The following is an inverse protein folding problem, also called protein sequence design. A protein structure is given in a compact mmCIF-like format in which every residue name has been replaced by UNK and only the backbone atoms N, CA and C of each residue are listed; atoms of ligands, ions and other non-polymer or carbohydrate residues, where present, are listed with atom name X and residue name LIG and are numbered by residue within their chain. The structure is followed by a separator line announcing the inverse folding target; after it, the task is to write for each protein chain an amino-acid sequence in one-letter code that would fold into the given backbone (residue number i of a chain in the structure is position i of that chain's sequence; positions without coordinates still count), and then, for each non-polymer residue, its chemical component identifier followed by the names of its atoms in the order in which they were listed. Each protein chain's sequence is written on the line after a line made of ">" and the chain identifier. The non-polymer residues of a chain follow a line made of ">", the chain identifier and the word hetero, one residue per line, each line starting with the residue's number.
data_IF_936476014940
#
_entry.id   IF_936476014940
#
_cell.length_a   1.000
_cell.length_b   1.000
_cell.length_c   1.000
_cell.angle_alpha   90.00
_cell.angle_beta   90.00
_cell.angle_gamma   90.00
#
_symmetry.space_group_name_H-M   'P 1'
#
loop_
_entity.id
_entity.type
_entity.pdbx_description
1 polymer ?
#
# COMPACT_ATOMS: atom_id res chain seq x y z
N UNK A 1 0.97 -6.81 17.76
CA UNK A 1 -0.46 -7.98 17.45
C UNK A 1 -1.26 -6.33 17.19
N UNK A 2 -1.81 -6.60 16.03
CA UNK A 2 -2.52 -5.34 15.27
C UNK A 2 -3.82 -4.99 16.45
N UNK A 3 -4.15 -4.56 16.93
CA UNK A 3 -5.72 -4.02 17.82
C UNK A 3 -6.41 -3.13 16.78
N UNK A 4 -7.42 -3.98 16.31
CA UNK A 4 -8.44 -3.84 15.58
C UNK A 4 -9.28 -2.59 15.61
N UNK A 5 -9.36 -2.59 16.77
CA UNK A 5 -10.15 -1.09 17.28
C UNK A 5 -9.64 0.01 17.85
N UNK A 6 -8.10 -0.23 17.80
CA UNK A 6 -7.12 1.07 18.08
C UNK A 6 -6.82 1.81 16.07
N UNK A 7 -6.88 0.33 15.43
CA UNK A 7 -6.37 0.76 13.82
C UNK A 7 -7.16 1.85 13.04
N UNK A 8 -8.91 1.24 13.77
CA UNK A 8 -9.95 1.52 12.98
C UNK A 8 -10.63 2.73 13.71
N UNK A 9 -10.04 3.38 15.14
CA UNK A 9 -10.64 4.96 15.38
C UNK A 9 -9.31 5.76 15.03
N UNK A 10 -7.78 5.46 15.06
CA UNK A 10 -7.02 6.27 14.30
C UNK A 10 -6.98 6.45 12.87
N UNK A 11 -7.58 5.38 12.21
CA UNK A 11 -8.00 5.77 10.05
C UNK A 11 -9.36 6.59 10.41
N UNK A 12 -10.36 6.39 11.28
CA UNK A 12 -11.44 7.50 11.43
C UNK A 12 -11.14 8.92 11.82
N UNK A 13 -10.20 9.29 12.78
CA UNK A 13 -9.43 10.39 12.92
C UNK A 13 -8.89 10.95 12.18
N UNK A 14 -7.89 9.98 11.62
CA UNK A 14 -6.78 10.58 10.49
C UNK A 14 -7.87 11.08 8.91
N UNK A 15 -8.82 9.99 9.06
CA UNK A 15 -10.19 10.46 7.77
C UNK A 15 -10.99 11.58 7.65
N UNK A 16 -11.41 11.76 9.04
CA UNK A 16 -12.16 12.82 9.30
C UNK A 16 -11.42 13.98 9.01
N UNK A 17 -10.04 14.17 9.87
CA UNK A 17 -9.48 15.38 9.68
C UNK A 17 -8.94 15.97 7.91
N UNK A 18 -8.41 14.66 7.22
CA UNK A 18 -8.35 15.11 5.95
C UNK A 18 -9.56 15.39 5.15
N UNK A 19 -10.90 15.14 5.63
CA UNK A 19 -11.76 15.80 4.70
C UNK A 19 -12.50 16.55 5.27
N UNK A 20 -12.44 17.23 6.47
CA UNK A 20 -12.78 18.66 7.16
C UNK A 20 -11.71 19.64 6.60
N UNK A 21 -10.28 19.49 6.64
CA UNK A 21 -9.50 20.23 5.63
C UNK A 21 -9.95 20.21 4.38
N UNK A 22 -10.09 19.56 3.75
CA UNK A 22 -10.20 19.14 2.71
C UNK A 22 -11.68 20.35 2.25
N UNK A 23 -12.71 19.89 2.63
CA UNK A 23 -13.95 20.87 2.44
C UNK A 23 -14.24 22.25 2.73
N UNK A 24 -13.45 22.39 3.45
CA UNK A 24 -12.60 24.16 3.78
C UNK A 24 -12.32 24.61 3.14
N UNK A 25 -11.16 23.96 1.83
CA UNK A 25 -10.55 24.53 0.90
C UNK A 25 -11.32 24.04 -0.52
N UNK A 26 -11.86 23.06 -0.72
CA UNK A 26 -12.54 23.18 -1.92
C UNK A 26 -14.44 23.44 -1.98
N UNK A 27 -14.92 24.05 -1.64
CA UNK A 27 -16.68 24.11 -1.16
C UNK A 27 -17.50 23.83 -2.78
N UNK A 28 -17.20 24.12 -3.86
CA UNK A 28 -18.00 23.82 -5.23
C UNK A 28 -17.08 22.53 -5.57
N UNK A 29 -17.98 21.95 -5.44
CA UNK A 29 -17.55 20.49 -6.05
C UNK A 29 -18.48 19.76 -6.95
N UNK A 30 -18.26 19.18 -8.22
CA UNK A 30 -19.21 18.51 -8.43
C UNK A 30 -19.48 17.26 -7.88
N UNK A 31 -20.45 16.15 -8.12
CA UNK A 31 -20.32 14.79 -7.73
C UNK A 31 -19.28 13.91 -7.93
N UNK A 32 -18.89 13.77 -9.20
CA UNK A 32 -17.59 13.25 -9.64
C UNK A 32 -16.28 13.14 -8.98
N UNK A 33 -16.13 14.83 -8.38
CA UNK A 33 -15.17 15.16 -7.69
C UNK A 33 -15.36 14.61 -6.03
N UNK A 34 -16.53 14.84 -5.67
CA UNK A 34 -16.58 14.60 -4.57
C UNK A 34 -16.32 12.84 -4.03
N UNK A 35 -16.87 12.39 -5.05
CA UNK A 35 -16.46 10.37 -4.63
C UNK A 35 -14.93 10.74 -5.20
N UNK A 36 -14.35 10.99 -5.84
CA UNK A 36 -12.75 10.61 -5.86
C UNK A 36 -12.29 11.50 -4.76
N UNK A 37 -12.78 12.58 -4.11
CA UNK A 37 -11.97 12.98 -2.93
C UNK A 37 -12.24 11.89 -1.72
N UNK A 38 -13.52 11.66 -1.60
CA UNK A 38 -13.83 10.84 -0.40
C UNK A 38 -12.59 9.70 -0.73
N UNK A 39 -12.58 9.03 -1.58
CA UNK A 39 -12.07 7.67 -1.83
C UNK A 39 -10.55 8.06 -1.64
N UNK A 40 -10.00 9.01 -2.73
CA UNK A 40 -8.34 9.22 -2.14
C UNK A 40 -7.91 9.52 -0.48
N UNK A 41 -9.33 10.17 -0.11
CA UNK A 41 -9.09 10.67 1.29
C UNK A 41 -8.83 9.37 2.33
N UNK A 42 -9.33 8.62 2.01
CA UNK A 42 -9.91 7.23 2.38
C UNK A 42 -8.47 6.46 2.23
N UNK A 43 -7.97 6.55 0.97
CA UNK A 43 -6.73 5.47 0.69
C UNK A 43 -5.42 6.54 1.44
N UNK A 44 -5.25 7.68 1.59
CA UNK A 44 -4.65 8.41 2.05
C UNK A 44 -4.71 8.38 3.70
N UNK A 45 -5.54 8.32 4.34
CA UNK A 45 -5.59 7.97 5.94
C UNK A 45 -5.23 6.73 5.97
N UNK A 46 -5.73 5.54 5.55
CA UNK A 46 -5.56 4.19 5.66
C UNK A 46 -3.92 4.08 5.54
N UNK A 47 -3.54 4.52 4.53
CA UNK A 47 -1.77 5.02 4.33
C UNK A 47 -1.08 5.45 5.79
N UNK A 48 -1.55 6.66 5.91
CA UNK A 48 -0.81 7.41 6.70
C UNK A 48 -0.78 6.23 8.12
N UNK A 49 -1.75 5.46 8.51
CA UNK A 49 -2.31 5.32 9.50
C UNK A 49 -1.35 4.26 9.67
N UNK A 50 -1.12 3.76 8.60
CA UNK A 50 -0.05 2.21 9.17
C UNK A 50 1.54 2.92 9.24
N UNK A 51 2.45 1.87 9.41
CA UNK A 51 4.00 1.73 9.39
C UNK A 51 4.18 2.45 8.15
N UNK A 52 5.16 3.64 7.81
CA UNK A 52 5.76 3.89 7.20
C UNK A 52 7.01 3.15 6.43
N UNK A 53 7.11 2.33 6.62
CA UNK A 53 7.49 0.86 6.12
C UNK A 53 6.61 0.19 4.60
N UNK A 54 5.91 0.25 5.20
CA UNK A 54 4.68 -0.57 4.13
C UNK A 54 5.04 -0.39 2.97
N UNK A 55 5.00 -1.02 1.78
CA UNK A 55 5.42 -0.54 0.54
C UNK A 55 4.21 0.00 0.04
N UNK A 56 2.97 -0.63 0.20
CA UNK A 56 1.47 -0.46 -0.44
C UNK A 56 1.32 1.18 -0.17
N UNK A 57 1.49 1.45 1.08
CA UNK A 57 1.03 2.45 1.53
C UNK A 57 2.18 3.93 0.81
N UNK A 58 3.35 3.29 0.81
CA UNK A 58 3.76 4.44 -0.02
C UNK A 58 3.79 4.59 -1.48
N UNK A 59 3.57 3.88 -1.75
CA UNK A 59 2.61 3.67 -3.45
C UNK A 59 0.90 4.34 -3.09
N UNK A 60 0.59 4.51 -2.53
CA UNK A 60 -0.79 5.46 -2.22
C UNK A 60 -0.48 6.68 -2.12
N UNK A 61 0.42 6.96 -1.18
CA UNK A 61 0.98 8.47 -0.93
C UNK A 61 1.53 8.75 -2.21
N UNK A 62 2.49 8.15 -3.05
CA UNK A 62 3.14 8.81 -4.36
C UNK A 62 2.24 8.66 -5.22
N UNK A 63 0.84 7.81 -5.31
CA UNK A 63 0.46 8.18 -6.42
C UNK A 63 -0.91 9.06 -6.44
N UNK A 64 -1.03 9.78 -5.13
CA UNK A 64 -1.91 10.90 -4.61
C UNK A 64 -1.05 11.65 -4.46
N UNK A 65 0.18 11.93 -4.94
CA UNK A 65 1.28 13.50 -4.87
C UNK A 65 1.18 13.33 -6.36
N UNK A 66 1.20 12.41 -7.55
CA UNK A 66 1.31 12.34 -8.94
C UNK A 66 0.45 13.97 -9.39
N UNK A 67 -0.96 13.80 -9.10
CA UNK A 67 -2.17 14.60 -9.19
C UNK A 67 -1.43 16.39 -8.45
N UNK A 68 -1.70 17.36 -9.07
CA UNK A 68 -1.69 18.43 -8.29
C UNK A 68 -2.96 19.01 -7.96
N UNK A 69 -3.95 18.29 -8.47
CA UNK A 69 -5.14 18.90 -7.69
C UNK A 69 -5.54 18.09 -6.53
N UNK A 70 -4.49 16.85 -6.17
CA UNK A 70 -4.78 16.29 -5.00
C UNK A 70 -3.54 16.67 -3.98
N UNK A 71 -2.67 17.39 -3.91
CA UNK A 71 -1.37 18.14 -3.29
C UNK A 71 -2.10 18.25 -1.91
N UNK A 72 -3.30 19.05 -2.40
CA UNK A 72 -4.44 19.26 -0.86
C UNK A 72 -4.18 18.46 0.38
N UNK A 73 -4.52 17.48 -0.25
CA UNK A 73 -5.43 16.47 0.56
C UNK A 73 -4.06 15.66 1.14
N UNK A 74 -2.65 15.47 0.26
CA UNK A 74 -1.65 14.86 0.56
C UNK A 74 -1.03 15.76 2.07
N UNK A 75 -0.89 16.95 1.59
CA UNK A 75 -0.11 17.83 2.91
C UNK A 75 -1.17 17.83 3.91
N UNK A 76 -1.91 17.84 4.31
CA UNK A 76 -3.39 17.92 5.37
C UNK A 76 -2.99 16.52 5.84
N UNK A 77 -2.93 15.83 5.45
CA UNK A 77 -3.42 14.21 5.81
C UNK A 77 -1.66 13.91 6.65
N UNK A 78 -0.66 14.33 5.22
CA UNK A 78 0.62 13.62 6.16
C UNK A 78 0.91 15.01 7.23
N UNK A 79 0.90 16.02 7.22
CA UNK A 79 1.15 16.97 8.16
C UNK A 79 0.72 16.90 9.69
N UNK A 80 -0.91 16.43 9.67
CA UNK A 80 -1.18 15.92 11.23
C UNK A 80 -0.85 14.68 11.82
N UNK A 81 0.53 14.22 11.48
CA UNK A 81 1.04 13.17 12.28
C UNK A 81 2.55 13.87 12.98
N UNK A 82 2.25 14.27 14.55
CA UNK A 82 3.50 14.48 15.05
C UNK A 82 4.43 13.95 15.16
N UNK A 83 5.73 13.55 13.93
CA UNK A 83 6.81 12.73 14.20
C UNK A 83 7.49 13.04 13.12
N UNK A 84 8.52 13.67 12.38
CA UNK A 84 9.53 14.11 11.64
C UNK A 84 8.66 13.96 9.92
N UNK A 85 8.85 15.29 9.72
CA UNK A 85 8.58 16.20 8.56
C UNK A 85 10.07 15.93 8.06
N UNK A 86 10.38 14.40 7.27
CA UNK A 86 11.70 15.18 6.23
C UNK A 86 10.60 15.30 4.96
N UNK A 87 10.98 16.45 5.08
CA UNK A 87 10.76 17.58 3.07
C UNK A 87 11.05 16.63 2.30
N UNK A 88 10.12 15.72 1.55
CA UNK A 88 10.13 14.80 0.63
C UNK A 88 10.48 16.03 -0.97
N UNK A 89 11.90 16.29 -0.72
CA UNK A 89 12.54 17.01 -2.15
C UNK A 89 12.11 16.15 -2.99
N UNK A 90 11.50 17.11 -4.09
CA UNK A 90 11.62 16.18 -5.42
C UNK A 90 12.74 15.71 -5.95
N UNK A 91 12.60 14.18 -6.14
CA UNK A 91 13.67 13.74 -6.60
C UNK A 91 13.28 12.40 -7.48
N UNK A 92 14.22 12.47 -8.36
CA UNK A 92 13.66 12.13 -9.94
C UNK A 92 13.17 10.32 -9.42
N UNK A 93 11.65 10.15 -9.66
CA UNK A 93 11.33 8.43 -9.26
C UNK A 93 12.15 7.27 -10.09
N UNK A 94 13.51 7.67 -10.13
CA UNK A 94 14.32 6.31 -10.52
C UNK A 94 15.05 4.94 -9.86
N UNK A 95 14.73 5.57 -8.44
CA UNK A 95 15.25 5.34 -7.32
C UNK A 95 14.73 5.04 -5.98
N UNK A 96 13.70 3.97 -6.43
CA UNK A 96 13.23 3.06 -5.68
C UNK A 96 14.06 1.98 -5.37
N UNK A 97 15.54 2.27 -4.89
CA UNK A 97 16.08 0.90 -4.30
C UNK A 97 15.54 0.04 -3.53
N UNK A 98 15.64 -1.16 -3.83
CA UNK A 98 15.25 -2.76 -3.15
C UNK A 98 15.62 -2.56 -2.00
N UNK A 99 15.12 -2.26 -0.79
CA UNK A 99 16.12 -2.36 0.63
C UNK A 99 15.45 -3.36 0.98
N UNK A 100 15.76 -4.29 0.59
CA UNK A 100 15.96 -5.94 1.10
C UNK A 100 17.26 -6.84 0.44
N UNK A 101 18.66 -5.95 0.84
CA UNK A 101 19.35 -7.00 0.49
C UNK A 101 20.30 -6.91 2.10
N UNK A 102 20.27 -7.78 2.72
CA UNK A 102 20.95 -8.48 3.82
C UNK A 102 21.80 -9.40 2.66
N UNK A 103 22.70 -9.04 1.88
CA UNK A 103 23.92 -9.73 1.65
C UNK A 103 24.74 -9.69 2.03
N UNK A 104 25.16 -10.71 3.18
CA UNK A 104 25.95 -10.76 4.06
C UNK A 104 26.98 -11.78 3.03
N UNK A 105 28.81 -11.69 3.12
CA UNK A 105 29.51 -12.47 2.43
C UNK A 105 30.15 -12.10 1.11
N UNK A 106 31.27 -10.91 2.01
CA UNK A 106 32.28 -10.68 1.15
C UNK A 106 32.82 -12.56 0.81
N UNK A 107 33.17 -12.55 -0.37
CA UNK A 107 34.08 -14.04 -1.05
C UNK A 107 35.18 -12.98 -2.11
N UNK A 108 36.83 -13.13 -1.87
CA UNK A 108 37.66 -13.31 -2.46
C UNK A 108 37.73 -14.19 -3.78
N UNK A 109 37.68 -13.47 -5.04
CA UNK A 109 38.00 -14.63 -6.33
C UNK A 109 38.83 -15.45 -5.99
N UNK A 110 39.05 -16.71 -6.07
CA UNK A 110 39.95 -17.90 -6.47
C UNK A 110 39.19 -18.63 -7.62
N UNK A 111 39.64 -18.16 -8.75
CA UNK A 111 39.07 -19.22 -10.12
C UNK A 111 40.08 -20.48 -9.45
N UNK A 112 39.46 -21.47 -9.45
CA UNK A 112 40.00 -22.75 -10.20
C UNK A 112 39.16 -23.84 -10.55
N UNK A 113 39.31 -24.45 -12.00
CA UNK A 113 38.47 -25.79 -12.18
C UNK A 113 37.18 -26.11 -12.87
N UNK A 114 37.11 -26.28 -13.73
CA UNK A 114 35.80 -27.07 -14.40
C UNK A 114 35.82 -28.50 -13.50
N UNK A 115 35.00 -28.69 -13.01
CA UNK A 115 34.25 -30.07 -13.05
C UNK A 115 32.93 -30.34 -13.80
N UNK A 116 32.96 -31.09 -14.78
CA UNK A 116 32.01 -31.58 -15.53
C UNK A 116 31.17 -32.38 -14.31
N UNK A 117 30.23 -31.35 -14.22
CA UNK A 117 29.28 -32.05 -13.24
C UNK A 117 28.06 -32.83 -14.41
N UNK A 118 28.07 -34.43 -14.59
CA UNK A 118 26.87 -35.33 -15.28
C UNK A 118 25.98 -34.02 -14.29
N UNK A 119 24.67 -33.62 -15.99
CA UNK A 119 23.76 -33.24 -16.25
C UNK A 119 22.43 -34.86 -15.89
N UNK A 120 22.28 -35.11 -14.52
CA UNK A 120 21.05 -35.60 -14.73
C UNK A 120 20.07 -34.42 -14.70
N UNK A 121 19.58 -34.96 -16.28
CA UNK A 121 18.22 -34.11 -16.84
C UNK A 121 17.33 -34.95 -16.08
N UNK A 122 16.89 -34.18 -15.13
CA UNK A 122 15.74 -34.19 -14.10
C UNK A 122 14.69 -33.96 -14.96
N UNK A 123 13.99 -34.73 -15.46
CA UNK A 123 12.74 -34.87 -16.01
C UNK A 123 12.09 -34.29 -15.02
N UNK A 124 11.74 -32.71 -15.36
CA UNK A 124 10.52 -32.00 -14.64
C UNK A 124 9.42 -32.56 -15.39
N UNK A 125 8.70 -32.95 -14.56
CA UNK A 125 7.38 -33.47 -15.16
C UNK A 125 6.88 -32.88 -15.44
N UNK A 126 5.61 -32.37 -16.74
CA UNK A 126 4.53 -31.22 -16.78
C UNK A 126 3.61 -31.32 -16.02
N UNK A 127 3.58 -31.52 -15.24
CA UNK A 127 2.99 -31.15 -14.34
C UNK A 127 3.74 -30.45 -13.01
N UNK A 128 4.65 -30.24 -12.68
CA UNK A 128 5.22 -29.52 -12.18
C UNK A 128 5.80 -27.72 -13.05
N UNK A 129 5.89 -28.14 -14.11
CA UNK A 129 5.80 -26.68 -14.85
C UNK A 129 4.64 -26.49 -15.18
N UNK A 130 3.26 -26.62 -14.88
CA UNK A 130 2.06 -26.48 -15.21
C UNK A 130 1.50 -25.59 -13.50
N UNK A 131 1.97 -26.36 -12.80
CA UNK A 131 1.83 -25.77 -11.27
C UNK A 131 3.01 -24.38 -11.23
N UNK A 132 4.06 -24.25 -11.55
CA UNK A 132 4.63 -23.41 -11.48
C UNK A 132 4.06 -22.20 -12.26
N UNK A 133 3.46 -22.00 -13.71
CA UNK A 133 3.19 -21.53 -14.42
C UNK A 133 1.55 -20.70 -13.50
N UNK A 134 0.80 -21.66 -12.72
CA UNK A 134 -0.42 -21.31 -12.38
C UNK A 134 0.20 -20.35 -11.04
N UNK A 135 1.01 -20.71 -10.40
CA UNK A 135 1.82 -19.98 -9.23
C UNK A 135 1.83 -18.35 -9.61
N UNK A 136 3.01 -18.38 -10.73
CA UNK A 136 3.16 -17.42 -11.56
C UNK A 136 1.93 -16.41 -11.95
N UNK A 137 0.83 -16.80 -12.44
CA UNK A 137 -0.25 -16.24 -12.70
C UNK A 137 -1.23 -15.59 -11.41
N UNK A 138 -1.03 -16.61 -10.73
CA UNK A 138 -1.43 -15.98 -9.62
C UNK A 138 -0.64 -14.70 -8.69
N UNK A 139 0.51 -14.87 -8.63
CA UNK A 139 1.34 -13.92 -8.53
C UNK A 139 1.27 -12.57 -9.31
N UNK A 140 1.19 -12.27 -10.65
CA UNK A 140 0.69 -11.55 -11.23
C UNK A 140 -0.37 -10.72 -10.66
N UNK A 141 -1.51 -11.60 -10.60
CA UNK A 141 -2.63 -11.32 -10.32
C UNK A 141 -2.57 -10.24 -8.99
N UNK A 142 -2.26 -11.14 -8.05
CA UNK A 142 -1.50 -10.68 -6.80
C UNK A 142 -0.84 -9.57 -7.07
N UNK A 143 -0.02 -8.82 -7.34
CA UNK A 143 0.83 -7.94 -7.76
C UNK A 143 0.16 -6.67 -8.38
N UNK A 144 -0.87 -7.01 -9.55
CA UNK A 144 -1.71 -5.90 -10.00
C UNK A 144 -3.12 -5.58 -8.81
N UNK A 145 -3.21 -5.97 -7.64
CA UNK A 145 -4.30 -6.21 -6.70
C UNK A 145 -3.92 -4.82 -5.47
N UNK A 146 -2.45 -5.16 -5.55
CA UNK A 146 -1.73 -4.51 -4.33
C UNK A 146 -1.37 -3.18 -4.83
N UNK A 147 -1.29 -1.58 -4.09
CA UNK A 147 -0.67 -0.83 -4.57
C UNK A 147 1.01 -0.95 -4.59
N UNK A 148 1.46 -0.77 -6.01
CA UNK A 148 3.03 -0.77 -6.14
C UNK A 148 3.20 -2.46 -5.91
N UNK A 149 2.48 -3.37 -6.17
CA UNK A 149 2.93 -4.58 -6.21
C UNK A 149 3.51 -5.36 -7.22
N UNK A 150 3.57 -4.33 -8.31
CA UNK A 150 4.11 -3.98 -9.31
C UNK A 150 5.70 -4.45 -9.56
N UNK A 151 6.37 -3.92 -8.16
CA UNK A 151 7.87 -3.80 -7.92
C UNK A 151 8.19 -4.46 -6.70
N UNK A 152 7.60 -5.50 -5.97
CA UNK A 152 7.41 -6.27 -4.99
C UNK A 152 7.96 -7.61 -5.63
N UNK A 153 8.78 -8.11 -4.64
CA UNK A 153 9.53 -9.79 -4.75
C UNK A 153 8.32 -10.41 -4.07
N UNK A 154 8.38 -11.89 -4.49
CA UNK A 154 7.85 -12.82 -3.92
C UNK A 154 6.98 -12.73 -2.67
N UNK A 155 8.62 -12.67 -2.12
CA UNK A 155 8.10 -13.00 -0.32
C UNK A 155 7.80 -11.63 0.47
N UNK A 156 8.00 -10.37 0.22
CA UNK A 156 7.51 -9.50 0.06
C UNK A 156 6.03 -9.09 0.31
N UNK A 157 5.68 -9.54 -1.28
CA UNK A 157 3.92 -9.45 -1.86
C UNK A 157 3.21 -10.30 -0.70
N UNK A 158 3.54 -11.31 0.05
CA UNK A 158 2.18 -11.90 0.85
C UNK A 158 2.18 -11.35 2.23
N UNK A 159 3.36 -10.58 2.76
CA UNK A 159 3.74 -9.91 3.77
C UNK A 159 2.92 -8.66 3.57
N UNK A 160 2.99 -7.48 2.73
CA UNK A 160 2.50 -6.60 2.20
C UNK A 160 0.79 -6.85 2.20
N UNK A 161 0.47 -7.98 1.35
CA UNK A 161 -0.74 -8.08 1.03
C UNK A 161 -1.63 -8.67 2.56
N UNK A 162 -1.36 -9.12 3.38
CA UNK A 162 -1.56 -9.19 4.34
C UNK A 162 -2.12 -8.11 5.26
N UNK A 163 -1.13 -7.48 5.12
CA UNK A 163 -1.10 -6.03 5.98
C UNK A 163 -2.12 -5.08 5.10
N UNK A 164 -2.41 -5.28 4.31
CA UNK A 164 -3.02 -4.52 3.43
C UNK A 164 -5.06 -4.71 3.63
N UNK A 165 -4.89 -6.64 3.35
CA UNK A 165 -6.17 -6.65 3.94
C UNK A 165 -6.68 -6.37 5.25
N UNK A 166 -5.70 -6.32 6.28
CA UNK A 166 -6.16 -6.03 7.73
C UNK A 166 -6.54 -4.36 7.39
N UNK A 167 -5.72 -3.63 6.49
CA UNK A 167 -6.19 -2.05 6.18
C UNK A 167 -7.54 -1.65 5.64
N UNK A 168 -7.89 -2.67 4.24
CA UNK A 168 -8.88 -2.83 3.87
C UNK A 168 -10.10 -3.08 4.97
N UNK A 169 -10.25 -3.97 5.58
CA UNK A 169 -11.03 -4.53 6.27
C UNK A 169 -11.31 -3.50 7.73
N UNK A 170 -10.68 -2.73 8.10
CA UNK A 170 -10.20 -2.12 9.14
C UNK A 170 -11.60 -0.44 8.35
N UNK A 171 -10.82 0.19 7.05
CA UNK A 171 -11.73 0.59 6.41
C UNK A 171 -13.20 0.71 5.72
N UNK A 172 -13.23 -0.60 5.55
CA UNK A 172 -14.46 -1.10 5.30
C UNK A 172 -16.10 -1.12 6.47
N UNK A 173 -14.66 -1.48 7.49
CA UNK A 173 -15.61 -1.19 9.14
C UNK A 173 -16.07 0.04 9.60
N UNK A 174 -15.49 0.84 9.36
CA UNK A 174 -15.59 2.41 9.52
C UNK A 174 -16.84 3.30 8.84
N UNK A 175 -16.68 2.00 7.58
CA UNK A 175 -17.88 2.68 6.23
C UNK A 175 -18.73 2.38 6.64
N UNK A 176 -19.14 1.54 6.97
CA UNK A 176 -20.03 0.55 7.73
C UNK A 176 -20.92 1.20 8.44
N UNK A 177 -20.03 1.50 9.78
CA UNK A 177 -19.96 2.25 11.15
C UNK A 177 -20.84 3.44 10.42
N UNK A 178 -20.09 4.41 9.90
CA UNK A 178 -20.77 5.51 9.58
C UNK A 178 -22.27 5.64 8.28
N UNK A 179 -22.41 4.68 7.41
CA UNK A 179 -23.57 4.62 7.20
C UNK A 179 -24.55 4.12 8.11
N UNK A 180 -24.36 3.45 8.70
CA UNK A 180 -25.47 2.65 9.93
C UNK A 180 -26.11 4.24 10.53
N UNK A 181 -24.85 4.91 10.87
CA UNK A 181 -25.43 6.17 12.22
C UNK A 181 -25.59 6.87 11.62
N UNK A 182 -25.76 7.05 9.69
CA UNK A 182 -26.00 8.45 9.50
C UNK A 182 -27.76 7.85 9.27
N UNK A 183 -28.12 6.40 8.86
CA UNK A 183 -29.05 6.22 9.14
C UNK A 183 -30.02 5.96 10.26
N UNK A 184 -29.79 6.39 11.00
CA UNK A 184 -29.89 6.36 12.22
C UNK A 184 -30.36 7.62 12.40
N UNK A 185 -29.73 8.83 12.12
CA UNK A 185 -29.69 10.41 12.51
C UNK A 185 -31.01 10.97 11.54
N UNK A 186 -30.84 10.16 9.81
CA UNK A 186 -31.79 10.27 8.87
C UNK A 186 -33.51 9.93 9.49
N UNK A 187 -33.80 8.71 10.22
CA UNK A 187 -34.82 8.14 10.95
C UNK A 187 -34.69 8.05 12.18
N UNK A 188 -34.82 8.31 12.61
CA UNK A 188 -34.82 8.86 14.18
C UNK A 188 -36.53 7.89 14.61
N UNK A 189 -36.30 7.14 15.71
CA UNK A 189 -37.53 6.32 16.22
C UNK A 189 -38.47 7.54 16.88
#
# INVERSE_FOLDING_TARGET
>A
MWNSRSANKEFLRTWITGLRKYSSQKKNMNMVERKKAIKLSADLAMASTRDKTTRWSKALISNASRDDNNKILTENILDSSPKHTEKVVRKNLNNLSPFCSRRIKSRKILRRSRTMMDRSKDRVMPSSIAKRLKVQKRTQKLKNLLPGGEFMDDVCLVEETLDYIQSLRAQVEVMRCLVTASELFINPL
#
